data_IF_715129579130
#
_entry.id   IF_715129579130
#
_cell.length_a   1.000
_cell.length_b   1.000
_cell.length_c   1.000
_cell.angle_alpha   90.00
_cell.angle_beta   90.00
_cell.angle_gamma   90.00
#
_symmetry.space_group_name_H-M   'P 1'
#
loop_
_entity.id
_entity.type
_entity.pdbx_description
1 polymer ?
#
# COMPACT_ATOMS: atom_id res chain seq x y z
N UNK A 1 3.99 29.59 -5.25
CA UNK A 1 4.56 28.14 -5.17
C UNK A 1 4.08 27.38 -4.39
N UNK A 2 3.18 26.06 -4.00
CA UNK A 2 2.79 25.30 -3.37
C UNK A 2 4.05 24.69 -2.54
N UNK A 3 4.84 24.63 -1.81
CA UNK A 3 5.66 23.84 -0.93
C UNK A 3 5.12 22.46 -1.62
N UNK A 4 6.10 21.28 -2.07
CA UNK A 4 5.98 19.99 -2.17
C UNK A 4 5.67 19.03 -0.66
N UNK A 5 4.97 18.72 -0.95
CA UNK A 5 3.67 18.24 0.76
C UNK A 5 4.65 16.99 0.12
N UNK A 6 5.38 16.43 1.26
CA UNK A 6 6.42 15.03 1.35
C UNK A 6 5.65 14.28 2.75
N UNK A 7 6.07 12.84 2.39
CA UNK A 7 5.68 12.24 3.67
C UNK A 7 7.59 11.17 3.88
N UNK A 8 7.50 11.40 5.33
CA UNK A 8 7.85 11.23 6.15
C UNK A 8 8.98 9.56 5.69
N UNK A 9 10.68 9.56 5.35
CA UNK A 9 11.17 8.37 5.05
C UNK A 9 10.59 7.33 5.81
N UNK A 10 10.65 7.95 7.02
CA UNK A 10 10.39 7.40 8.57
C UNK A 10 9.09 6.55 8.53
N UNK A 11 8.21 7.22 8.28
CA UNK A 11 6.95 6.79 8.24
C UNK A 11 6.38 5.50 6.77
N UNK A 12 7.06 6.12 5.62
CA UNK A 12 7.57 5.34 4.91
C UNK A 12 8.06 4.00 5.52
N UNK A 13 9.36 3.84 5.87
CA UNK A 13 9.94 2.47 6.12
C UNK A 13 9.25 1.49 7.38
N UNK A 14 8.97 2.47 8.62
CA UNK A 14 8.15 1.97 9.23
C UNK A 14 6.84 1.29 8.67
N UNK A 15 6.04 1.72 7.95
CA UNK A 15 4.59 1.22 7.85
C UNK A 15 4.79 -0.27 6.59
N UNK A 16 6.19 0.26 6.08
CA UNK A 16 6.67 -1.15 4.98
C UNK A 16 6.98 -1.95 5.97
N UNK A 17 7.88 -1.85 6.88
CA UNK A 17 8.19 -3.27 7.91
C UNK A 17 7.21 -3.73 8.59
N UNK A 18 6.09 -2.78 9.06
CA UNK A 18 5.04 -3.33 9.84
C UNK A 18 3.98 -4.39 8.85
N UNK A 19 3.88 -3.98 7.19
CA UNK A 19 3.26 -4.63 6.54
C UNK A 19 3.85 -6.00 6.30
N UNK A 20 5.23 -6.01 6.03
CA UNK A 20 6.10 -7.40 5.97
C UNK A 20 5.69 -8.15 6.88
N UNK A 21 5.92 -7.77 8.36
CA UNK A 21 5.66 -8.37 9.79
C UNK A 21 4.35 -8.98 9.55
N UNK A 22 3.47 -8.05 9.15
CA UNK A 22 1.81 -8.47 9.25
C UNK A 22 1.55 -10.02 8.33
N UNK A 23 2.10 -9.34 7.09
CA UNK A 23 1.50 -10.24 6.17
C UNK A 23 2.08 -11.62 5.88
N UNK A 24 3.72 -11.45 5.64
CA UNK A 24 4.30 -12.44 6.16
C UNK A 24 4.25 -13.46 7.41
N UNK A 25 3.79 -12.83 8.47
CA UNK A 25 3.53 -13.71 9.26
C UNK A 25 2.21 -14.13 9.18
N UNK A 26 1.42 -13.55 8.51
CA UNK A 26 -0.35 -14.14 8.27
C UNK A 26 -0.01 -15.30 7.41
N UNK A 27 0.77 -14.91 6.27
CA UNK A 27 1.25 -16.38 5.53
C UNK A 27 1.80 -17.35 5.73
N UNK A 28 3.05 -17.08 6.45
CA UNK A 28 3.64 -18.08 7.46
C UNK A 28 2.74 -19.06 8.51
N UNK A 29 1.79 -18.65 8.95
CA UNK A 29 0.89 -19.22 10.26
C UNK A 29 -0.03 -19.99 9.51
N UNK A 30 -0.58 -19.62 8.33
CA UNK A 30 -1.53 -20.38 7.32
C UNK A 30 -0.82 -21.39 6.51
N UNK A 31 0.58 -21.27 5.74
CA UNK A 31 1.19 -22.10 4.79
C UNK A 31 1.62 -22.96 5.73
N UNK A 32 2.33 -23.16 6.97
CA UNK A 32 2.62 -23.97 8.45
C UNK A 32 1.67 -25.15 8.82
N UNK A 33 0.28 -24.32 8.93
CA UNK A 33 -0.97 -25.25 9.11
C UNK A 33 -1.38 -26.41 8.09
N UNK A 34 -1.14 -25.82 7.11
CA UNK A 34 -1.65 -26.83 5.87
C UNK A 34 -0.38 -27.45 5.22
N UNK A 35 0.58 -27.41 5.52
CA UNK A 35 1.98 -27.67 4.83
C UNK A 35 3.13 -28.16 5.53
N UNK A 36 4.17 -28.34 5.09
CA UNK A 36 5.63 -28.23 5.61
C UNK A 36 5.75 -26.91 6.23
N UNK A 37 6.77 -26.86 7.38
CA UNK A 37 7.77 -25.60 8.08
C UNK A 37 8.27 -24.65 7.01
N UNK A 38 9.13 -25.69 5.78
CA UNK A 38 9.63 -25.36 4.67
C UNK A 38 8.53 -24.30 3.79
N UNK A 39 7.76 -24.37 3.61
CA UNK A 39 6.38 -24.33 2.61
C UNK A 39 6.09 -22.75 3.59
N UNK A 40 6.06 -22.73 4.99
CA UNK A 40 5.43 -21.97 5.68
C UNK A 40 6.73 -20.49 5.41
N UNK A 41 8.05 -20.84 5.84
CA UNK A 41 9.28 -19.73 5.69
C UNK A 41 9.48 -19.31 4.27
N UNK A 42 9.35 -20.19 3.14
CA UNK A 42 9.08 -19.63 1.87
C UNK A 42 7.89 -18.39 1.61
N UNK A 43 6.60 -18.94 1.72
CA UNK A 43 5.74 -18.17 1.75
C UNK A 43 5.14 -17.47 2.55
N UNK A 44 6.33 -16.72 3.88
CA UNK A 44 5.81 -15.89 4.39
C UNK A 44 7.33 -14.81 4.66
N UNK A 45 8.51 -15.20 3.70
CA UNK A 45 9.32 -14.54 2.95
C UNK A 45 8.46 -13.93 1.73
N UNK A 46 7.97 -14.99 0.63
CA UNK A 46 7.53 -14.14 -0.08
C UNK A 46 6.61 -12.75 0.06
N UNK A 47 5.79 -13.43 1.00
CA UNK A 47 4.53 -12.35 1.27
C UNK A 47 4.78 -10.93 1.82
N UNK A 48 5.77 -11.35 2.90
CA UNK A 48 6.44 -10.05 3.39
C UNK A 48 7.30 -9.29 2.55
N UNK A 49 8.26 -9.68 1.57
CA UNK A 49 8.54 -8.69 0.85
C UNK A 49 7.90 -8.30 0.03
N UNK A 50 6.64 -9.06 -0.60
CA UNK A 50 5.79 -7.99 -1.78
C UNK A 50 5.14 -7.13 -1.09
N UNK A 51 4.60 -7.64 0.09
CA UNK A 51 3.95 -6.08 1.17
C UNK A 51 4.81 -4.89 1.33
N UNK A 52 6.09 -5.14 1.54
CA UNK A 52 7.18 -3.95 1.64
C UNK A 52 6.98 -3.09 0.66
N UNK A 53 7.63 -4.07 -0.50
CA UNK A 53 7.78 -3.15 -2.00
C UNK A 53 6.19 -2.33 -2.14
N UNK A 54 5.31 -3.25 -2.05
CA UNK A 54 3.91 -2.40 -2.54
C UNK A 54 3.79 -1.16 -1.42
N UNK A 55 3.59 -1.35 -0.15
CA UNK A 55 3.90 -0.36 0.61
C UNK A 55 4.25 1.48 0.73
N UNK A 56 6.26 0.65 0.00
CA UNK A 56 6.68 1.76 -0.50
C UNK A 56 6.05 2.51 -1.91
N UNK A 57 5.47 1.61 -2.60
CA UNK A 57 4.76 1.66 -4.15
C UNK A 57 3.71 2.73 -3.80
N UNK A 58 3.34 2.66 -2.89
CA UNK A 58 1.86 3.34 -2.39
C UNK A 58 2.42 4.49 -1.87
N UNK A 59 3.30 4.96 -0.80
CA UNK A 59 3.58 6.18 -0.51
C UNK A 59 4.20 6.86 -1.53
N UNK A 60 5.05 6.31 -2.40
CA UNK A 60 6.03 7.12 -3.60
C UNK A 60 4.22 7.43 -4.45
N UNK A 61 3.87 6.91 -4.76
CA UNK A 61 2.44 6.97 -5.76
C UNK A 61 1.68 8.32 -5.20
N UNK A 62 1.28 8.25 -3.56
CA UNK A 62 0.41 9.36 -3.26
C UNK A 62 1.24 10.34 -3.09
N UNK A 63 2.34 10.73 -2.57
CA UNK A 63 3.02 11.42 -3.17
C UNK A 63 2.90 12.08 -4.46
N UNK A 64 3.46 11.55 -5.24
CA UNK A 64 3.54 12.11 -7.09
C UNK A 64 2.09 12.78 -6.85
N UNK A 65 0.81 12.14 -7.05
CA UNK A 65 -0.18 12.33 -7.52
C UNK A 65 -1.04 13.11 -6.72
N UNK A 66 -0.51 13.27 -5.21
CA UNK A 66 -1.38 14.04 -4.64
C UNK A 66 -0.09 15.67 -4.48
N UNK A 67 1.04 15.82 -5.12
CA UNK A 67 1.61 16.94 -5.72
C UNK A 67 1.45 17.50 -6.92
N UNK A 68 0.65 16.34 -7.98
CA UNK A 68 0.35 16.49 -9.73
C UNK A 68 -0.97 17.09 -9.44
N UNK A 69 -2.17 16.71 -8.60
CA UNK A 69 -3.53 17.60 -8.51
C UNK A 69 -3.35 19.15 -8.03
N UNK A 70 -3.94 19.93 -8.53
CA UNK A 70 -3.66 21.14 -7.87
C UNK A 70 -5.00 21.97 -7.00
N UNK A 71 -6.51 20.89 -7.40
CA UNK A 71 -7.48 21.12 -6.57
C UNK A 71 -7.99 20.73 -5.28
N UNK A 72 -7.98 21.21 -4.46
CA UNK A 72 -8.19 20.51 -2.82
C UNK A 72 -9.25 19.18 -2.98
N UNK A 73 -10.27 19.09 -3.31
CA UNK A 73 -11.02 17.93 -3.64
C UNK A 73 -10.49 16.59 -4.22
N UNK A 74 -9.98 17.04 -5.43
CA UNK A 74 -9.12 16.17 -6.22
C UNK A 74 -7.79 15.41 -5.49
N UNK A 75 -6.86 16.18 -4.60
CA UNK A 75 -5.88 15.87 -3.88
C UNK A 75 -6.20 15.26 -2.95
N UNK A 76 -7.36 15.39 -2.05
CA UNK A 76 -8.13 14.13 -1.42
C UNK A 76 -8.47 13.18 -1.80
N UNK A 77 -9.42 13.18 -3.12
CA UNK A 77 -9.73 12.01 -3.52
C UNK A 77 -9.23 11.55 -4.22
N UNK A 78 -8.57 11.89 -5.32
CA UNK A 78 -7.91 10.83 -6.24
C UNK A 78 -6.57 10.17 -6.17
N UNK A 79 -5.76 10.53 -5.45
CA UNK A 79 -4.54 9.42 -5.12
C UNK A 79 -4.94 8.48 -4.69
N UNK A 80 -5.42 8.23 -3.30
CA UNK A 80 -5.46 6.74 -3.34
C UNK A 80 -6.45 5.77 -4.17
N UNK A 81 -7.36 6.34 -4.97
CA UNK A 81 -7.84 5.84 -6.02
C UNK A 81 -7.04 5.19 -6.80
N UNK A 82 -6.35 5.87 -7.42
CA UNK A 82 -5.35 6.20 -8.87
C UNK A 82 -3.92 4.96 -8.40
N UNK A 83 -3.56 5.23 -7.17
CA UNK A 83 -2.22 4.33 -6.51
C UNK A 83 -3.10 2.75 -6.21
N UNK A 84 -4.32 2.41 -6.02
CA UNK A 84 -4.68 1.58 -5.84
C UNK A 84 -4.97 0.68 -6.97
N UNK A 85 -6.01 1.78 -8.28
CA UNK A 85 -5.80 0.54 -9.38
C UNK A 85 -4.55 0.45 -10.05
N UNK A 86 -3.18 0.97 -9.54
CA UNK A 86 -2.06 0.84 -10.57
C UNK A 86 -1.61 -0.39 -9.18
N UNK A 87 -1.40 -0.31 -8.43
CA UNK A 87 -0.95 -1.27 -7.59
C UNK A 87 -1.79 -2.54 -7.51
N UNK A 88 -2.89 -2.89 -7.31
CA UNK A 88 -3.99 -3.67 -7.42
C UNK A 88 -4.13 -4.19 -8.97
N UNK A 89 -4.05 -3.71 -9.96
CA UNK A 89 -3.84 -3.96 -11.15
C UNK A 89 -2.90 -4.86 -11.35
N UNK A 90 -1.42 -4.84 -10.91
CA UNK A 90 -0.64 -5.23 -10.96
C UNK A 90 -0.80 -6.58 -10.22
N UNK A 91 -0.78 -6.35 -9.11
CA UNK A 91 -1.55 -7.50 -7.94
C UNK A 91 -2.26 -8.83 -9.27
N UNK A 92 -3.29 -8.08 -9.57
CA UNK A 92 -4.35 -8.89 -10.30
C UNK A 92 -3.65 -10.02 -11.80
N UNK A 93 -3.03 -8.70 -12.19
CA UNK A 93 -1.99 -9.60 -13.33
C UNK A 93 -1.18 -10.85 -12.87
N UNK A 94 -0.32 -10.38 -11.77
CA UNK A 94 0.44 -11.29 -11.34
C UNK A 94 -0.24 -12.94 -11.39
N UNK A 95 -1.71 -12.44 -9.99
CA UNK A 95 -2.51 -13.32 -9.62
C UNK A 95 -2.81 -14.41 -10.97
N UNK A 96 -3.33 -13.62 -12.05
CA UNK A 96 -3.73 -14.10 -13.22
C UNK A 96 -2.32 -14.76 -14.44
N UNK A 97 -1.06 -14.36 -14.18
CA UNK A 97 -0.42 -15.47 -14.84
C UNK A 97 -0.38 -16.67 -14.13
N UNK A 98 -0.08 -16.73 -12.92
CA UNK A 98 0.42 -17.55 -12.27
C UNK A 98 -0.86 -18.79 -11.77
N UNK A 99 -1.86 -18.65 -12.30
CA UNK A 99 -3.13 -19.67 -12.77
C UNK A 99 -4.25 -19.32 -11.19
N UNK A 100 -3.47 -18.27 -10.90
CA UNK A 100 -5.16 -18.63 -9.54
C UNK A 100 -6.68 -18.47 -9.33
N UNK A 101 -6.95 -19.01 -8.67
CA UNK A 101 -8.32 -19.92 -9.75
C UNK A 101 -9.43 -18.75 -9.00
N UNK A 102 -9.44 -18.32 -7.98
CA UNK A 102 -10.30 -17.67 -6.83
C UNK A 102 -9.28 -15.48 -6.06
N UNK A 103 -9.32 -15.15 -7.43
CA UNK A 103 -8.57 -13.84 -7.49
C UNK A 103 -9.25 -12.85 -6.15
N UNK A 104 -10.56 -12.99 -7.02
CA UNK A 104 -11.04 -11.97 -6.31
C UNK A 104 -11.42 -12.20 -5.06
N UNK A 105 -10.96 -13.51 -4.24
CA UNK A 105 -11.27 -13.67 -2.86
C UNK A 105 -9.82 -13.60 -1.90
N UNK A 106 -8.69 -14.47 -3.56
CA UNK A 106 -7.16 -13.78 -2.71
C UNK A 106 -7.13 -12.32 -2.52
N UNK A 107 -8.06 -11.81 -2.94
CA UNK A 107 -6.68 -10.10 -3.36
C UNK A 107 -8.45 -9.22 -2.30
N UNK A 108 -9.18 -9.92 -2.61
CA UNK A 108 -9.89 -8.76 -1.91
C UNK A 108 -9.83 -8.12 -0.26
N UNK A 109 -9.07 -9.08 0.48
CA UNK A 109 -9.07 -8.94 2.24
C UNK A 109 -7.35 -7.45 1.97
N UNK A 110 -6.60 -7.99 0.99
CA UNK A 110 -5.64 -7.42 1.02
C UNK A 110 -5.35 -6.12 0.58
N UNK A 111 -6.29 -5.59 -1.08
CA UNK A 111 -6.86 -4.53 -1.86
C UNK A 111 -7.31 -3.44 -0.90
N UNK A 112 -8.39 -3.99 0.20
CA UNK A 112 -8.76 -3.36 1.16
C UNK A 112 -8.30 -2.90 2.02
N UNK A 113 -7.22 -3.57 2.67
CA UNK A 113 -6.50 -3.20 4.11
C UNK A 113 -5.44 -2.09 2.92
N UNK A 114 -4.83 -2.16 1.87
CA UNK A 114 -4.24 -1.31 1.09
C UNK A 114 -4.98 0.10 0.70
N UNK A 115 -6.06 -0.21 0.64
CA UNK A 115 -6.89 0.79 0.44
C UNK A 115 -7.37 1.97 1.50
N UNK A 116 -7.38 1.50 2.41
CA UNK A 116 -7.79 2.10 3.72
C UNK A 116 -6.26 2.52 4.19
N UNK A 117 -5.34 2.31 3.97
CA UNK A 117 -3.72 2.34 4.15
C UNK A 117 -3.71 3.63 3.09
N UNK A 118 -3.37 3.65 1.61
CA UNK A 118 -3.19 4.34 0.99
C UNK A 118 -4.45 6.01 1.32
N UNK A 119 -5.62 5.49 1.66
CA UNK A 119 -6.72 6.66 2.18
C UNK A 119 -6.13 7.61 3.68
N UNK A 120 -5.78 6.72 4.58
CA UNK A 120 -5.27 7.34 5.66
C UNK A 120 -3.84 8.22 5.58
N UNK A 121 -3.02 7.45 4.66
CA UNK A 121 -2.22 8.09 4.53
C UNK A 121 -1.93 9.41 3.55
N UNK A 122 -2.74 9.77 2.24
CA UNK A 122 -3.08 10.77 1.75
C UNK A 122 -3.97 11.92 2.55
N UNK A 123 -5.20 11.20 3.28
CA UNK A 123 -5.27 12.36 4.46
C UNK A 123 -4.59 13.22 5.52
N UNK A 124 -3.13 12.01 6.28
CA UNK A 124 -2.63 12.65 6.73
C UNK A 124 -1.24 13.72 6.25
N UNK A 125 -1.31 13.38 4.78
CA UNK A 125 -0.46 14.50 3.66
C UNK A 125 -1.49 15.92 3.23
N UNK A 126 -2.64 15.81 2.91
CA UNK A 126 -3.80 16.27 3.03
C UNK A 126 -3.92 17.75 4.23
N UNK A 127 -3.75 16.79 5.54
CA UNK A 127 -3.99 17.87 6.74
C UNK A 127 -2.64 18.89 6.99
N UNK A 128 -1.24 18.13 6.90
CA UNK A 128 0.03 18.89 6.98
C UNK A 128 -0.11 19.88 5.56
N UNK A 129 -0.84 19.63 4.38
CA UNK A 129 -0.93 20.94 3.54
C UNK A 129 -1.48 21.58 3.88
N UNK A 130 -2.77 21.66 4.61
CA UNK A 130 -4.25 22.45 4.80
C UNK A 130 -2.93 23.21 6.23
N UNK A 131 -2.85 22.84 6.92
CA UNK A 131 -1.73 23.59 8.27
C UNK A 131 -0.98 24.60 7.80
N UNK A 132 0.27 24.38 6.62
CA UNK A 132 0.86 24.88 6.48
C UNK A 132 0.53 26.12 5.37
N UNK A 133 -0.25 26.04 5.27
CA UNK A 133 -1.36 27.05 4.17
C UNK A 133 -2.28 27.95 5.09
N UNK A 134 -2.24 27.60 6.03
CA UNK A 134 -3.10 28.22 6.69
C UNK A 134 -2.30 29.48 8.08
N UNK A 135 -0.73 28.86 8.09
CA UNK A 135 0.04 29.63 8.86
C UNK A 135 1.21 30.31 7.45
N UNK A 136 0.38 30.54 6.53
CA UNK A 136 0.84 31.73 5.27
C UNK A 136 0.28 32.29 4.96
#
# INVERSE_FOLDING_TARGET
MTANSKISQQYNFISAALAFVLWGGWSFFINTQHGSLNHGIISGLTQGICSFIITLLITFLIEKLFNFFHQKTLKLVLPPILTILITGSFLVIVHHLIGTPAILYTLSPVLTVAFLFAAFTNFKLYQKFNQVNLTK
#
